data_IF_607161501780
#
_entry.id   IF_607161501780
#
_cell.length_a   1.000
_cell.length_b   1.000
_cell.length_c   1.000
_cell.angle_alpha   90.00
_cell.angle_beta   90.00
_cell.angle_gamma   90.00
#
_symmetry.space_group_name_H-M   'P 1'
#
loop_
_entity.id
_entity.type
_entity.pdbx_description
1 polymer ?
#
# COMPACT_ATOMS: atom_id res chain seq x y z
N UNK A 1 11.38 -1.37 -10.09
CA UNK A 1 11.29 -0.35 -9.34
C UNK A 1 10.01 -0.33 -8.52
N UNK A 2 10.60 0.17 -6.95
CA UNK A 2 9.42 -0.62 -5.89
C UNK A 2 8.12 0.12 -6.37
N UNK A 3 7.18 -0.42 -5.93
CA UNK A 3 5.97 0.86 -5.85
C UNK A 3 5.47 1.16 -4.59
N UNK A 4 4.96 1.69 -4.19
CA UNK A 4 4.82 2.59 -2.82
C UNK A 4 2.61 2.86 -3.27
N UNK A 5 2.17 2.64 -2.86
CA UNK A 5 0.67 3.10 -2.28
C UNK A 5 0.65 3.54 -0.82
N UNK A 6 0.10 4.84 -0.50
CA UNK A 6 -0.68 4.80 0.85
C UNK A 6 -2.22 4.72 0.86
N UNK A 7 -2.61 4.07 2.42
CA UNK A 7 -3.64 4.00 2.15
C UNK A 7 -4.39 5.62 2.09
N UNK A 8 -5.46 5.59 1.57
CA UNK A 8 -6.86 6.85 2.29
C UNK A 8 -7.78 6.66 3.13
N UNK A 9 -7.54 6.48 4.20
CA UNK A 9 -8.50 6.52 5.06
C UNK A 9 -10.04 6.84 4.83
N UNK A 10 -10.14 8.10 3.61
CA UNK A 10 -11.40 8.49 3.82
C UNK A 10 -12.37 7.97 2.77
N UNK A 11 -11.63 7.19 1.66
CA UNK A 11 -11.72 6.38 0.59
C UNK A 11 -11.95 4.85 0.78
N UNK A 12 -11.37 4.59 1.95
CA UNK A 12 -10.36 3.12 2.21
C UNK A 12 -9.94 2.59 0.82
N UNK A 13 -9.06 3.30 0.11
CA UNK A 13 -8.34 2.65 -0.95
C UNK A 13 -7.48 3.04 -0.97
N UNK A 14 -6.57 1.86 -2.11
CA UNK A 14 -5.12 2.48 -1.70
C UNK A 14 -4.66 3.33 -3.41
N UNK A 15 -3.64 4.52 -2.91
CA UNK A 15 -3.18 5.42 -3.73
C UNK A 15 -1.53 5.31 -3.97
N UNK A 16 -1.58 5.33 -5.48
CA UNK A 16 -0.15 5.12 -5.59
C UNK A 16 0.66 6.76 -5.31
N UNK A 17 1.47 6.59 -4.75
CA UNK A 17 2.55 7.60 -4.39
C UNK A 17 3.72 7.46 -4.73
N UNK A 18 4.64 8.50 -4.27
CA UNK A 18 6.15 8.71 -4.28
C UNK A 18 6.63 7.95 -3.23
N UNK A 19 8.01 8.01 -2.96
CA UNK A 19 8.72 8.16 -1.78
C UNK A 19 8.99 9.43 -0.96
N UNK A 20 8.82 10.58 -1.74
CA UNK A 20 8.52 11.75 -1.15
C UNK A 20 7.36 11.78 -0.43
N UNK A 21 6.25 11.45 -0.55
CA UNK A 21 4.85 11.31 0.23
C UNK A 21 5.22 10.57 1.53
N UNK A 22 6.16 9.66 0.79
CA UNK A 22 6.05 8.56 2.33
C UNK A 22 7.46 9.34 3.30
N UNK A 23 7.94 9.42 2.35
CA UNK A 23 8.94 11.20 3.71
C UNK A 23 7.95 12.00 4.42
N UNK A 24 7.43 12.84 3.85
CA UNK A 24 6.84 13.96 4.17
C UNK A 24 5.52 13.67 5.09
N UNK A 25 5.01 12.58 5.12
CA UNK A 25 3.58 11.75 6.08
C UNK A 25 4.60 10.25 6.53
N UNK A 26 4.88 10.38 7.55
CA UNK A 26 5.75 9.00 8.05
C UNK A 26 4.25 8.03 8.97
N UNK A 27 3.40 9.03 9.45
CA UNK A 27 2.21 9.02 10.46
C UNK A 27 1.17 7.56 9.57
N UNK A 28 1.36 7.85 8.17
CA UNK A 28 0.35 6.94 7.04
C UNK A 28 0.65 5.66 7.19
N UNK A 29 -0.38 4.68 6.67
CA UNK A 29 -0.44 3.79 5.96
C UNK A 29 0.17 3.62 4.62
N UNK A 30 1.08 2.54 4.54
CA UNK A 30 1.54 2.16 2.69
C UNK A 30 2.09 1.05 2.92
N UNK A 31 1.35 0.64 1.76
CA UNK A 31 2.11 -0.70 1.05
C UNK A 31 2.73 -0.14 0.29
N UNK A 32 4.35 -1.08 0.12
CA UNK A 32 5.47 -0.71 -1.02
C UNK A 32 5.64 -2.62 -1.35
N UNK A 33 5.95 -3.04 -2.32
CA UNK A 33 5.62 -3.37 -3.52
C UNK A 33 7.07 -3.97 -3.84
N UNK A 34 8.32 -4.63 -3.23
CA UNK A 34 9.49 -4.86 -3.47
C UNK A 34 9.47 -5.44 -5.22
N UNK A 35 10.72 -4.88 -5.31
CA UNK A 35 10.95 -5.97 -6.80
C UNK A 35 10.95 -7.57 -7.10
N UNK A 36 11.21 -7.86 -5.50
CA UNK A 36 11.09 -9.47 -5.97
C UNK A 36 9.44 -9.82 -5.60
N UNK A 37 8.66 -8.86 -5.70
CA UNK A 37 6.70 -9.22 -5.67
C UNK A 37 6.53 -9.66 -4.65
N UNK A 38 7.44 -9.52 -2.81
CA UNK A 38 6.84 -8.79 -1.56
C UNK A 38 6.06 -7.90 -1.29
N UNK A 39 5.24 -7.95 -0.45
CA UNK A 39 4.53 -6.62 -0.16
C UNK A 39 4.97 -6.66 1.07
N UNK A 40 5.20 -5.46 1.99
CA UNK A 40 5.94 -4.71 3.00
C UNK A 40 4.63 -3.91 3.14
N UNK A 41 4.01 -4.02 4.20
CA UNK A 41 2.99 -3.10 4.94
C UNK A 41 3.74 -2.09 6.21
N UNK A 42 3.96 -0.89 6.03
CA UNK A 42 3.99 0.35 7.16
C UNK A 42 2.81 0.55 7.32
N UNK A 43 2.94 0.65 8.85
CA UNK A 43 1.70 1.12 9.59
C UNK A 43 2.61 2.65 10.14
N UNK A 44 2.01 3.81 9.81
CA UNK A 44 2.88 4.86 10.56
C UNK A 44 4.55 4.90 11.04
N UNK A 45 4.97 5.04 11.80
CA UNK A 45 6.40 4.79 12.09
C UNK A 45 6.52 3.42 13.04
N UNK A 46 6.03 2.85 12.70
CA UNK A 46 5.96 1.31 13.24
C UNK A 46 7.21 0.24 12.24
N UNK A 47 7.92 -0.64 12.44
CA UNK A 47 8.51 -1.59 11.71
C UNK A 47 7.47 -2.38 10.37
N UNK A 48 8.53 -1.96 9.28
CA UNK A 48 7.75 -2.79 8.38
C UNK A 48 7.35 -4.13 8.23
N UNK A 49 6.12 -4.72 8.22
CA UNK A 49 5.72 -5.79 8.54
C UNK A 49 5.60 -6.45 6.62
N UNK A 50 6.11 -8.16 6.56
CA UNK A 50 6.30 -8.77 5.32
C UNK A 50 4.38 -8.58 5.48
N UNK A 51 3.74 -8.68 4.26
CA UNK A 51 2.17 -9.11 3.96
C UNK A 51 2.52 -10.18 2.81
N UNK A 52 1.40 -11.01 3.47
CA UNK A 52 1.21 -12.18 2.38
C UNK A 52 -0.03 -11.59 1.19
N UNK A 53 -0.32 -12.21 0.29
CA UNK A 53 -1.82 -11.83 -0.48
C UNK A 53 -2.87 -10.68 0.30
N UNK A 54 -3.19 -11.31 1.51
CA UNK A 54 -4.33 -10.53 2.50
C UNK A 54 -3.57 -9.81 3.79
N UNK A 55 -3.78 -8.78 4.32
CA UNK A 55 -3.60 -8.37 5.15
C UNK A 55 -4.59 -7.48 6.16
N UNK A 56 -5.00 -7.17 6.88
CA UNK A 56 -5.60 -6.10 7.60
C UNK A 56 -4.94 -5.02 8.40
N UNK A 57 -5.57 -3.69 7.48
CA UNK A 57 -5.22 -2.43 8.45
C UNK A 57 -6.53 -1.92 8.88
N UNK A 58 -6.11 -1.55 10.31
CA UNK A 58 -7.29 -0.74 10.90
C UNK A 58 -8.56 -1.67 11.45
N UNK A 59 -8.39 -2.70 11.13
CA UNK A 59 -9.86 -3.69 11.00
C UNK A 59 -10.23 -4.07 9.60
N UNK A 60 -10.00 -3.23 8.32
CA UNK A 60 -10.52 -3.68 7.24
C UNK A 60 -9.35 -4.45 6.73
N UNK A 61 -9.82 -5.79 5.96
CA UNK A 61 -9.15 -6.73 5.16
C UNK A 61 -8.72 -6.27 3.62
N UNK A 62 -7.55 -6.22 3.49
CA UNK A 62 -6.94 -5.68 2.02
C UNK A 62 -6.01 -6.95 1.48
N UNK A 63 -6.69 -7.05 -0.01
CA UNK A 63 -5.56 -8.39 -0.63
C UNK A 63 -4.90 -7.23 -1.92
N UNK A 64 -3.29 -7.91 -1.31
CA UNK A 64 -2.48 -6.94 -1.98
C UNK A 64 -2.22 -7.28 -3.50
N UNK A 65 -2.78 -8.69 -3.73
CA UNK A 65 -3.08 -8.57 -5.29
C UNK A 65 -3.94 -7.53 -5.90
N UNK A 66 -5.04 -7.38 -5.14
CA UNK A 66 -5.95 -6.66 -5.60
C UNK A 66 -5.27 -4.77 -5.78
N UNK A 67 -4.60 -4.57 -4.78
CA UNK A 67 -3.87 -3.41 -5.19
C UNK A 67 -3.16 -3.21 -6.41
N UNK A 68 -2.22 -4.49 -6.78
CA UNK A 68 -2.17 -4.53 -8.04
C UNK A 68 -2.97 -4.31 -9.77
N UNK A 69 -4.29 -4.16 -9.13
CA UNK A 69 -5.43 -4.65 -9.79
C UNK A 69 -6.01 -3.10 -10.15
N UNK A 70 -5.75 -2.04 -9.24
CA UNK A 70 -5.40 -0.61 -9.22
C UNK A 70 -4.29 0.16 -10.62
N UNK A 71 -4.53 -0.72 -12.12
CA UNK A 71 -4.52 -0.35 -12.99
C UNK A 71 -5.54 0.23 -13.06
N UNK A 72 -5.69 1.88 -13.90
CA UNK A 72 -6.64 2.74 -14.16
C UNK A 72 -7.52 1.27 -14.83
N UNK A 73 -8.66 1.16 -14.66
CA UNK A 73 -9.28 0.50 -15.21
C UNK A 73 -9.55 0.97 -16.62
N UNK A 74 -9.31 -0.22 -17.24
CA UNK A 74 -9.43 0.09 -18.85
C UNK A 74 -10.75 0.22 -19.08
N UNK A 75 -11.49 1.57 -19.34
CA UNK A 75 -12.57 2.30 -20.08
C UNK A 75 -12.22 1.32 -21.38
N UNK A 76 -12.91 0.85 -21.71
CA UNK A 76 -13.47 0.10 -23.23
C UNK A 76 -14.69 0.48 -23.02
#
# INVERSE_FOLDING_TARGET
MASIWRLNEDRVEFERVTSAVLAADPDGTYVIQQPDKTFRLRIGNAPTLAVGERFTVAGVEFDATEIECARPANIV
#
